data_IF_694248408974
#
_entry.id   IF_694248408974
#
_cell.length_a   1.000
_cell.length_b   1.000
_cell.length_c   1.000
_cell.angle_alpha   90.00
_cell.angle_beta   90.00
_cell.angle_gamma   90.00
#
_symmetry.space_group_name_H-M   'P 1'
#
loop_
_entity.id
_entity.type
_entity.pdbx_description
1 polymer ?
#
# COMPACT_ATOMS: atom_id res chain seq x y z
N UNK A 1 -18.80 -0.94 -19.92
CA UNK A 1 -17.70 -0.31 -20.02
C UNK A 1 -17.18 0.62 -18.51
N UNK A 2 -16.35 -0.31 -18.05
CA UNK A 2 -15.43 -0.11 -16.57
C UNK A 2 -14.90 0.76 -16.99
N UNK A 3 -15.15 1.62 -15.71
CA UNK A 3 -14.63 3.06 -15.57
C UNK A 3 -13.40 2.88 -14.52
N UNK A 4 -12.22 2.96 -15.50
CA UNK A 4 -10.76 2.82 -14.33
C UNK A 4 -10.32 4.32 -14.03
N UNK A 5 -11.00 4.06 -12.67
CA UNK A 5 -10.47 5.64 -11.77
C UNK A 5 -9.49 5.15 -11.31
N UNK A 6 -8.41 6.09 -11.52
CA UNK A 6 -6.98 6.29 -10.94
C UNK A 6 -7.37 7.49 -9.26
N UNK A 7 -6.72 6.43 -8.56
CA UNK A 7 -6.65 7.10 -7.42
C UNK A 7 -5.03 7.26 -6.39
N UNK A 8 -4.35 8.30 -6.55
CA UNK A 8 -3.10 8.11 -5.90
C UNK A 8 -3.44 8.60 -4.70
N UNK A 9 -3.04 8.16 -3.19
CA UNK A 9 -2.87 8.03 -2.11
C UNK A 9 -1.88 8.02 -1.58
N UNK A 10 -1.18 8.94 -0.63
CA UNK A 10 -0.08 9.22 0.19
C UNK A 10 -0.13 8.71 1.81
N UNK A 11 0.72 7.77 2.28
CA UNK A 11 0.56 6.96 3.47
C UNK A 11 1.96 7.71 4.58
N UNK A 12 1.16 8.31 5.32
CA UNK A 12 2.35 9.59 6.20
C UNK A 12 2.31 8.84 7.65
N UNK A 13 3.15 8.77 8.39
CA UNK A 13 3.23 8.96 9.78
C UNK A 13 4.72 8.35 10.47
N UNK A 14 4.70 8.66 11.94
CA UNK A 14 5.66 8.37 12.34
C UNK A 14 6.56 7.07 11.89
N UNK A 15 8.06 7.01 12.43
CA UNK A 15 8.99 5.67 12.06
C UNK A 15 8.68 4.39 12.67
N UNK A 16 8.23 3.29 12.07
CA UNK A 16 7.74 2.15 12.61
C UNK A 16 6.43 1.74 13.13
N UNK A 17 5.73 2.65 12.51
CA UNK A 17 4.11 2.36 12.77
C UNK A 17 3.42 1.84 11.78
N UNK A 18 4.27 0.71 10.75
CA UNK A 18 3.83 -0.49 10.45
C UNK A 18 3.14 0.30 8.62
N UNK A 19 3.58 1.90 8.43
CA UNK A 19 3.06 2.03 6.96
C UNK A 19 3.50 1.00 5.96
N UNK A 20 4.84 0.65 5.34
CA UNK A 20 4.91 -0.32 4.45
C UNK A 20 4.78 -1.53 4.88
N UNK A 21 4.13 -2.13 5.99
CA UNK A 21 3.64 -3.37 5.94
C UNK A 21 2.22 -3.21 5.69
N UNK A 22 1.15 -2.10 6.18
CA UNK A 22 0.13 -2.42 6.05
C UNK A 22 -0.21 -2.07 4.12
N UNK A 23 0.69 -1.42 3.66
CA UNK A 23 0.77 -1.36 2.06
C UNK A 23 0.99 -2.95 1.52
N UNK A 24 2.25 -3.09 1.21
CA UNK A 24 2.91 -4.69 1.05
C UNK A 24 1.36 -5.44 1.44
N UNK A 25 1.15 -5.29 2.43
CA UNK A 25 -0.05 -6.42 3.03
C UNK A 25 -1.16 -6.54 1.92
N UNK A 26 -1.74 -5.09 1.90
CA UNK A 26 -2.59 -4.91 0.69
C UNK A 26 -2.19 -5.20 -0.86
N UNK A 27 -1.39 -4.68 -1.07
CA UNK A 27 -0.58 -4.70 -2.72
C UNK A 27 -0.12 -6.27 -3.06
N UNK A 28 0.69 -6.88 -2.15
CA UNK A 28 1.19 -8.49 -2.38
C UNK A 28 0.43 -9.06 -1.47
N UNK A 29 -0.12 -8.98 -0.34
CA UNK A 29 -0.56 -10.35 0.42
C UNK A 29 0.51 -10.84 1.38
N UNK A 30 1.71 -10.15 1.55
CA UNK A 30 3.01 -10.03 2.28
C UNK A 30 2.79 -9.07 3.51
N UNK A 31 3.34 -10.10 4.38
CA UNK A 31 3.60 -9.51 5.96
C UNK A 31 4.96 -10.15 6.46
N UNK A 32 6.05 -9.36 5.94
CA UNK A 32 7.19 -9.51 6.45
C UNK A 32 7.68 -9.51 7.78
N UNK A 33 8.43 -10.14 8.42
CA UNK A 33 8.72 -10.17 9.46
C UNK A 33 9.81 -9.66 10.19
N UNK A 34 10.40 -9.22 9.05
CA UNK A 34 12.06 -8.15 9.38
C UNK A 34 11.34 -6.32 9.21
N UNK A 35 11.88 -5.83 10.05
CA UNK A 35 11.28 -4.35 9.50
C UNK A 35 13.18 -3.65 9.11
N UNK A 36 12.46 -3.07 7.83
CA UNK A 36 13.36 -2.08 7.13
C UNK A 36 12.97 -1.06 6.96
N UNK A 37 13.69 0.15 7.20
CA UNK A 37 12.90 1.24 6.90
C UNK A 37 12.61 1.93 5.88
N UNK A 38 11.67 2.55 5.31
CA UNK A 38 11.53 2.79 4.13
C UNK A 38 12.18 4.57 3.60
N UNK A 39 12.76 4.46 2.72
CA UNK A 39 13.08 6.00 2.31
C UNK A 39 12.14 6.59 1.52
N UNK A 40 11.69 6.05 0.39
CA UNK A 40 10.53 6.21 -0.08
C UNK A 40 10.52 4.87 -1.49
N UNK A 41 8.86 4.51 -1.21
CA UNK A 41 8.35 3.57 -2.22
C UNK A 41 7.05 4.20 -2.80
N UNK A 42 6.66 3.38 -4.16
CA UNK A 42 5.73 3.52 -5.07
C UNK A 42 5.03 2.21 -5.54
N UNK A 43 3.97 1.77 -5.16
CA UNK A 43 2.68 0.93 -5.50
C UNK A 43 1.62 1.03 -6.27
N UNK A 44 1.24 -0.05 -6.89
CA UNK A 44 -0.31 0.56 -7.59
C UNK A 44 -1.00 -0.87 -7.09
N UNK A 45 -2.20 -0.77 -7.23
CA UNK A 45 -2.55 -2.26 -6.95
C UNK A 45 -4.03 -1.89 -7.39
N UNK A 46 -4.72 -2.40 -8.11
CA UNK A 46 -6.26 -2.31 -8.89
C UNK A 46 -6.82 -3.26 -8.36
N UNK A 47 -8.03 -2.63 -7.35
CA UNK A 47 -9.38 -3.11 -6.62
C UNK A 47 -10.51 -3.18 -7.50
N UNK A 48 -11.78 -3.81 -7.38
CA UNK A 48 -13.01 -3.88 -7.60
C UNK A 48 -13.39 -3.42 -6.38
N UNK A 49 -13.96 -2.29 -6.43
CA UNK A 49 -14.89 -2.24 -5.20
C UNK A 49 -16.22 -2.76 -5.25
N UNK A 50 -16.63 -3.30 -3.82
CA UNK A 50 -17.73 -3.90 -3.74
C UNK A 50 -18.59 -2.66 -4.08
N UNK A 51 -20.66 -3.23 -4.48
CA UNK A 51 -21.64 -2.66 -4.87
C UNK A 51 -22.17 -2.06 -3.60
#
# INVERSE_FOLDING_TARGET
MKILTLHKVVVMGAGGVGKTSLVTQFVSQLFPSSYKPTVEDFYSHTITLPA
#
